data_IF_647225030133
#
_entry.id   IF_647225030133
#
_cell.length_a   1.000
_cell.length_b   1.000
_cell.length_c   1.000
_cell.angle_alpha   90.00
_cell.angle_beta   90.00
_cell.angle_gamma   90.00
#
_symmetry.space_group_name_H-M   'P 1'
#
loop_
_entity.id
_entity.type
_entity.pdbx_description
1 polymer ?
#
# COMPACT_ATOMS: atom_id res chain seq x y z
N UNK A 1 -3.42 13.95 -27.41
CA UNK A 1 -2.68 14.01 -25.90
C UNK A 1 -2.22 15.57 -26.38
N UNK A 2 -2.46 16.51 -25.50
CA UNK A 2 -2.54 17.57 -25.35
C UNK A 2 -0.89 18.30 -24.97
N UNK A 3 -0.83 19.31 -25.69
CA UNK A 3 0.65 20.03 -25.34
C UNK A 3 0.85 20.62 -23.81
N UNK A 4 -0.07 20.37 -22.83
CA UNK A 4 0.72 20.95 -21.55
C UNK A 4 1.84 19.55 -20.97
N UNK A 5 1.60 18.70 -21.46
CA UNK A 5 2.52 17.53 -21.26
C UNK A 5 3.29 17.45 -21.12
N UNK A 6 3.69 17.91 -22.58
CA UNK A 6 4.80 17.55 -23.15
C UNK A 6 6.03 19.18 -22.52
N UNK A 7 5.10 20.33 -22.41
CA UNK A 7 5.98 21.16 -21.86
C UNK A 7 6.58 20.71 -20.34
N UNK A 8 5.88 20.24 -19.42
CA UNK A 8 6.18 20.16 -17.70
C UNK A 8 7.45 19.25 -17.86
N UNK A 9 7.32 18.06 -19.03
CA UNK A 9 8.36 17.33 -19.44
C UNK A 9 9.79 18.05 -19.56
N UNK A 10 9.82 19.22 -20.00
CA UNK A 10 10.99 19.94 -20.45
C UNK A 10 11.71 20.43 -19.69
N UNK A 11 10.91 21.26 -18.48
CA UNK A 11 11.45 22.05 -17.84
C UNK A 11 11.72 21.33 -16.78
N UNK A 12 11.70 20.26 -15.88
CA UNK A 12 11.92 19.08 -14.96
C UNK A 12 11.42 19.41 -13.32
N UNK A 13 10.07 19.94 -13.58
CA UNK A 13 9.17 20.36 -12.63
C UNK A 13 8.14 19.14 -12.65
N UNK A 14 8.20 18.58 -13.37
CA UNK A 14 7.10 16.70 -13.26
C UNK A 14 7.53 15.92 -12.12
N UNK A 15 6.50 16.15 -10.86
CA UNK A 15 6.68 15.27 -10.21
C UNK A 15 5.95 14.24 -10.76
N UNK A 16 6.58 13.02 -10.47
CA UNK A 16 5.78 11.77 -10.88
C UNK A 16 4.97 11.22 -10.15
N UNK A 17 3.85 10.59 -10.67
CA UNK A 17 2.67 10.24 -9.78
C UNK A 17 2.93 8.38 -10.19
N UNK A 18 3.51 8.07 -10.90
CA UNK A 18 3.60 6.62 -11.36
C UNK A 18 4.61 6.12 -11.42
N UNK A 19 5.05 4.79 -11.54
CA UNK A 19 5.86 4.00 -11.67
C UNK A 19 5.93 4.48 -14.18
N UNK A 20 7.67 4.17 -14.33
CA UNK A 20 7.57 4.20 -15.66
C UNK A 20 7.22 3.23 -16.26
N UNK A 21 6.42 3.52 -17.76
CA UNK A 21 6.14 2.36 -18.96
C UNK A 21 7.03 1.10 -19.15
N UNK A 22 5.76 0.29 -19.21
CA UNK A 22 6.93 -1.27 -18.64
C UNK A 22 7.59 -1.90 -17.14
N UNK A 23 7.30 -0.89 -16.10
CA UNK A 23 7.37 -1.31 -14.63
C UNK A 23 6.13 -2.28 -14.26
N UNK A 24 6.05 -3.62 -14.10
CA UNK A 24 5.29 -4.37 -12.91
C UNK A 24 4.45 -3.81 -12.54
N UNK A 25 4.62 -2.82 -11.74
CA UNK A 25 3.66 -1.67 -11.08
C UNK A 25 3.34 -0.51 -12.21
N UNK A 26 3.23 -0.31 -12.93
CA UNK A 26 3.36 1.08 -14.05
C UNK A 26 1.37 1.01 -13.86
N UNK A 27 0.59 0.66 -13.07
CA UNK A 27 -0.42 0.47 -12.72
C UNK A 27 -0.63 0.99 -11.39
N UNK A 28 0.54 1.88 -10.42
CA UNK A 28 0.46 1.99 -9.45
C UNK A 28 0.35 3.86 -9.18
N UNK A 29 -0.87 4.38 -9.13
CA UNK A 29 -0.78 5.70 -9.04
C UNK A 29 -0.39 6.50 -7.51
N UNK A 30 -0.03 7.38 -7.36
CA UNK A 30 -0.19 8.49 -6.09
C UNK A 30 -0.18 10.15 -6.31
N UNK A 31 -0.86 10.31 -5.45
CA UNK A 31 -1.01 11.55 -5.30
C UNK A 31 0.47 12.52 -5.03
N UNK A 32 0.59 13.31 -5.75
CA UNK A 32 2.09 14.13 -5.82
C UNK A 32 1.76 15.37 -4.87
N UNK A 33 0.56 15.97 -4.22
CA UNK A 33 0.34 16.49 -3.29
C UNK A 33 1.35 16.34 -1.64
N UNK A 34 0.87 14.82 -1.47
CA UNK A 34 1.72 14.09 -1.11
C UNK A 34 2.80 13.46 -0.87
N UNK A 35 3.00 12.84 -2.09
CA UNK A 35 4.53 12.64 -2.48
C UNK A 35 5.37 13.22 -3.47
N UNK A 36 6.11 14.33 -2.87
CA UNK A 36 6.91 14.58 -4.02
C UNK A 36 7.85 13.76 -4.16
N UNK A 37 8.15 13.18 -5.34
CA UNK A 37 9.02 12.65 -6.26
C UNK A 37 9.19 12.66 -7.49
N UNK A 38 10.41 13.80 -7.54
CA UNK A 38 10.89 14.00 -9.03
C UNK A 38 10.92 12.83 -9.99
N UNK A 39 10.66 13.30 -10.88
CA UNK A 39 10.43 12.44 -12.49
C UNK A 39 11.76 11.21 -12.78
N UNK A 40 12.92 11.90 -12.31
CA UNK A 40 13.90 11.77 -12.67
C UNK A 40 14.68 10.16 -11.94
N UNK A 41 13.89 10.32 -10.42
CA UNK A 41 14.42 9.36 -9.46
C UNK A 41 14.23 7.91 -10.49
N UNK A 42 14.69 6.80 -9.96
CA UNK A 42 14.41 5.11 -10.15
C UNK A 42 13.86 4.73 -9.68
N UNK A 43 12.61 3.58 -9.95
CA UNK A 43 11.72 3.07 -9.96
C UNK A 43 12.17 2.31 -8.19
N UNK A 44 13.19 1.79 -8.37
CA UNK A 44 13.47 0.91 -6.30
C UNK A 44 13.45 2.34 -5.67
N UNK A 45 14.11 3.44 -5.88
CA UNK A 45 14.27 4.80 -5.24
C UNK A 45 12.93 5.63 -4.82
N UNK A 46 11.68 5.15 -5.55
CA UNK A 46 10.60 5.52 -6.00
C UNK A 46 9.68 4.99 -4.77
N UNK A 47 9.91 3.34 -5.19
CA UNK A 47 8.75 2.45 -4.04
C UNK A 47 9.60 2.33 -2.82
N UNK A 48 10.97 2.46 -2.20
CA UNK A 48 11.34 3.01 -1.80
C UNK A 48 10.86 3.93 -0.48
N UNK A 49 10.61 5.49 -0.83
CA UNK A 49 10.04 6.39 -0.55
C UNK A 49 8.77 6.37 -0.29
N UNK A 50 8.00 5.38 -1.07
CA UNK A 50 6.67 5.76 -0.39
C UNK A 50 6.36 4.36 0.22
N UNK A 51 7.08 3.41 0.58
CA UNK A 51 7.26 2.51 1.89
C UNK A 51 7.55 3.79 3.30
N UNK A 52 8.38 4.01 3.00
CA UNK A 52 9.18 4.95 3.85
C UNK A 52 7.96 5.64 4.46
N UNK A 53 7.61 6.55 3.58
CA UNK A 53 6.29 7.19 3.86
C UNK A 53 5.35 6.66 4.14
N UNK A 54 5.08 5.61 4.52
CA UNK A 54 3.98 5.02 4.73
C UNK A 54 4.06 4.10 6.36
N UNK A 55 5.35 3.50 6.19
CA UNK A 55 6.02 3.93 7.89
C UNK A 55 5.63 4.88 8.56
N UNK A 56 5.82 5.98 8.26
CA UNK A 56 6.07 7.30 9.53
C UNK A 56 5.25 7.98 9.45
N UNK A 57 3.98 7.68 8.64
CA UNK A 57 2.42 8.29 7.67
C UNK A 57 1.67 7.58 7.36
N UNK A 58 0.75 6.53 8.37
CA UNK A 58 0.27 5.16 7.40
C UNK A 58 -0.61 6.33 6.73
N UNK A 59 -1.41 7.06 7.31
CA UNK A 59 -2.93 7.73 6.81
C UNK A 59 -2.46 7.76 4.99
N UNK A 60 -0.84 8.21 4.13
CA UNK A 60 -0.84 8.60 3.40
C UNK A 60 -1.66 7.30 2.18
N UNK A 61 -1.55 6.62 2.40
CA UNK A 61 -1.95 5.54 1.96
C UNK A 61 -3.18 5.33 1.31
N UNK A 62 -4.01 6.34 1.70
CA UNK A 62 -5.19 6.90 1.17
C UNK A 62 -5.26 7.41 -0.39
N UNK A 63 -3.67 7.59 -0.41
CA UNK A 63 -3.70 8.44 -1.54
C UNK A 63 -2.82 7.84 -2.91
N UNK A 64 -2.93 6.57 -2.65
CA UNK A 64 -1.96 5.37 -3.35
C UNK A 64 -3.08 4.22 -4.01
N UNK A 65 -3.52 4.11 -5.33
CA UNK A 65 -4.18 3.63 -6.44
C UNK A 65 -3.53 2.56 -6.30
N UNK A 66 -3.72 1.30 -6.32
CA UNK A 66 -3.13 -0.34 -6.69
C UNK A 66 -1.42 -0.20 -5.63
N UNK A 67 -1.78 -0.07 -4.66
CA UNK A 67 -0.51 0.00 -4.21
C UNK A 67 0.43 -1.50 -4.62
N UNK A 68 1.88 -1.57 -4.27
CA UNK A 68 2.47 -2.47 -4.42
C UNK A 68 2.69 -3.63 -3.72
N UNK A 69 2.90 -4.78 -3.81
CA UNK A 69 2.84 -5.51 -2.62
C UNK A 69 3.96 -5.33 -1.09
N UNK A 70 5.11 -4.43 -1.65
CA UNK A 70 5.80 -3.98 -0.40
C UNK A 70 5.31 -3.19 0.61
N UNK A 71 4.43 -2.06 -0.39
CA UNK A 71 4.14 -0.58 -0.13
C UNK A 71 2.43 -1.73 0.74
N UNK A 72 1.80 -2.73 0.88
CA UNK A 72 1.18 -2.93 1.31
C UNK A 72 1.54 -3.83 2.72
N UNK A 73 2.74 -4.35 2.30
CA UNK A 73 3.75 -5.06 3.57
C UNK A 73 3.76 -4.15 4.62
N UNK A 74 4.61 -2.75 3.85
CA UNK A 74 4.87 -1.44 5.33
C UNK A 74 3.79 -0.84 5.88
N UNK A 75 2.51 -0.94 5.40
CA UNK A 75 0.88 -0.61 6.19
C UNK A 75 0.90 -1.79 7.00
N UNK A 76 1.10 -3.32 6.56
CA UNK A 76 0.91 -3.96 7.49
C UNK A 76 1.30 -4.50 8.81
N UNK A 77 3.03 -3.58 8.52
CA UNK A 77 4.07 -3.54 9.79
C UNK A 77 3.50 -2.55 10.57
N UNK A 78 2.72 -1.80 10.37
CA UNK A 78 2.07 -0.57 11.18
C UNK A 78 1.27 -1.37 12.00
N UNK A 79 0.27 -1.73 11.31
CA UNK A 79 -1.24 -2.29 11.75
C UNK A 79 -0.76 -3.16 13.32
N UNK A 80 0.43 -4.22 12.15
CA UNK A 80 1.19 -5.16 13.32
C UNK A 80 1.70 -4.12 14.70
N UNK A 81 2.17 -3.32 14.83
CA UNK A 81 2.93 -3.16 15.77
C UNK A 81 1.96 -1.68 16.02
N UNK A 82 1.11 -1.32 16.16
CA UNK A 82 -0.61 -0.90 16.85
C UNK A 82 -0.80 -1.84 17.60
N UNK A 83 -1.58 -2.97 17.05
CA UNK A 83 -1.99 -4.14 17.68
C UNK A 83 -0.82 -4.58 18.93
N UNK A 84 0.46 -4.80 19.04
CA UNK A 84 1.51 -5.54 19.43
C UNK A 84 1.28 -3.95 20.82
N UNK A 85 0.96 -2.73 20.52
CA UNK A 85 0.58 -1.66 21.78
C UNK A 85 -0.59 -1.55 22.42
N UNK A 86 -1.40 -2.45 22.09
CA UNK A 86 -3.25 -2.69 22.20
C UNK A 86 -3.62 -1.43 21.78
N UNK A 87 -3.06 -0.20 20.77
CA UNK A 87 -3.49 1.24 20.24
C UNK A 87 -4.42 -0.04 18.90
N UNK A 88 -5.55 1.31 18.47
CA UNK A 88 -6.68 1.26 17.55
C UNK A 88 -5.89 0.85 16.09
N UNK A 89 -6.24 0.29 15.19
CA UNK A 89 -5.53 -0.25 13.88
C UNK A 89 -6.72 -0.11 12.90
N UNK A 90 -7.81 -0.30 13.27
CA UNK A 90 -8.98 0.21 12.51
C UNK A 90 -8.93 0.96 11.40
N UNK A 91 -8.61 1.95 11.40
CA UNK A 91 -8.38 3.04 10.38
C UNK A 91 -7.53 2.67 8.92
N UNK A 92 -6.43 1.71 10.00
CA UNK A 92 -5.57 1.43 8.51
C UNK A 92 -5.96 0.41 7.85
N UNK A 93 -6.97 -1.03 8.51
CA UNK A 93 -7.80 -1.63 7.69
C UNK A 93 -8.71 -1.06 7.07
N UNK A 94 -9.27 0.09 7.56
CA UNK A 94 -10.32 0.45 6.36
C UNK A 94 -9.34 0.87 5.00
N UNK A 95 -8.22 1.58 5.55
CA UNK A 95 -7.32 1.93 4.17
C UNK A 95 -6.77 0.69 3.05
N UNK A 96 -6.74 -0.42 4.14
CA UNK A 96 -6.74 -1.71 2.60
C UNK A 96 -8.08 -1.72 2.31
N UNK A 97 -8.91 -1.92 3.06
CA UNK A 97 -10.47 -2.23 2.33
C UNK A 97 -10.72 -1.76 0.82
N UNK A 98 -10.54 -0.09 1.32
CA UNK A 98 -10.86 0.58 0.48
C UNK A 98 -9.54 0.52 -1.18
N UNK A 99 -8.12 0.54 -0.86
CA UNK A 99 -7.41 -0.17 -1.62
C UNK A 99 -7.79 -1.56 -2.33
N UNK A 100 -8.33 -2.39 -2.04
CA UNK A 100 -8.91 -3.62 -2.08
C UNK A 100 -9.77 -3.31 -3.13
N UNK A 101 -10.81 -2.43 -3.01
CA UNK A 101 -11.80 -2.59 -4.17
C UNK A 101 -11.27 -2.36 -5.81
N UNK A 102 -10.20 -2.09 -5.60
CA UNK A 102 -9.23 -2.38 -7.36
C UNK A 102 -8.93 -3.40 -7.22
N UNK A 103 -9.88 -4.41 -8.83
CA UNK A 103 -9.47 -5.31 -9.19
C UNK A 103 -7.78 -5.79 -10.23
N UNK A 104 -7.18 -4.46 -9.62
CA UNK A 104 -5.66 -4.17 -10.43
C UNK A 104 -4.86 -4.37 -9.38
N UNK A 105 -5.18 -4.42 -8.09
CA UNK A 105 -3.77 -4.33 -6.75
C UNK A 105 -3.80 -5.84 -6.56
N UNK A 106 -2.09 -6.25 -6.74
CA UNK A 106 -1.48 -7.92 -6.34
C UNK A 106 -1.36 -7.88 -4.59
N UNK A 107 -2.03 -8.84 -4.31
CA UNK A 107 -2.25 -8.98 -3.02
C UNK A 107 -0.64 -9.54 -2.70
N UNK A 108 -0.37 -8.97 -1.57
CA UNK A 108 0.56 -8.72 -0.92
C UNK A 108 0.40 -10.26 0.44
N UNK A 109 -0.63 -10.46 1.04
CA UNK A 109 -1.12 -11.67 1.57
C UNK A 109 -1.84 -12.16 0.93
N UNK A 110 -1.71 -13.64 0.29
CA UNK A 110 -2.89 -14.72 -0.12
C UNK A 110 -3.69 -14.77 0.82
N UNK A 111 -5.35 -14.51 -0.27
CA UNK A 111 -6.42 -14.96 0.35
C UNK A 111 -7.11 -13.68 1.55
N UNK A 112 -6.15 -12.18 1.54
CA UNK A 112 -6.82 -11.24 1.99
C UNK A 112 -8.25 -10.60 1.38
N UNK A 113 -8.08 -10.63 -0.17
CA UNK A 113 -9.22 -10.00 -1.22
C UNK A 113 -10.22 -11.35 -0.89
N UNK A 114 -10.53 -12.21 -0.42
CA UNK A 114 -11.40 -13.26 -0.09
C UNK A 114 -11.85 -13.32 1.11
N UNK A 115 -10.93 -13.01 2.39
CA UNK A 115 -11.60 -12.68 3.53
C UNK A 115 -12.63 -10.85 3.07
N UNK A 116 -11.54 -10.15 2.35
CA UNK A 116 -12.61 -8.97 2.93
C UNK A 116 -13.94 -9.13 1.78
N UNK A 117 -14.33 -10.23 0.59
CA UNK A 117 -14.94 -9.98 -0.20
C UNK A 117 -16.14 -10.77 0.73
N UNK A 118 -15.84 -12.11 1.47
CA UNK A 118 -16.54 -12.69 2.21
C UNK A 118 -17.11 -11.97 3.11
N UNK A 119 -16.80 -10.91 3.95
CA UNK A 119 -17.06 -10.08 4.91
C UNK A 119 -17.56 -8.82 4.35
N UNK A 120 -18.05 -8.63 3.01
CA UNK A 120 -18.81 -7.39 2.66
C UNK A 120 -20.12 -6.85 3.47
N UNK A 121 -20.85 -8.38 3.76
CA UNK A 121 -21.97 -7.85 3.90
C UNK A 121 -22.25 -7.85 5.88
N UNK A 122 -21.14 -7.75 6.47
CA UNK A 122 -20.88 -7.40 7.93
C UNK A 122 -20.97 -6.39 7.95
N UNK A 123 -21.13 -6.26 9.11
CA UNK A 123 -20.92 -4.61 10.13
C UNK A 123 -19.77 -4.33 10.01
N UNK A 124 -19.36 -2.73 9.76
CA UNK A 124 -17.80 -2.32 9.40
C UNK A 124 -16.95 -2.80 10.82
N UNK A 125 -17.63 -2.92 12.36
CA UNK A 125 -16.51 -3.56 13.23
C UNK A 125 -16.05 -4.82 13.04
N UNK A 126 -17.23 -5.93 12.76
CA UNK A 126 -17.15 -7.00 12.62
C UNK A 126 -16.24 -7.53 11.14
N UNK A 127 -16.45 -6.47 10.37
CA UNK A 127 -15.19 -6.64 9.08
C UNK A 127 -13.90 -6.24 9.25
N UNK A 128 -13.92 -4.93 10.20
CA UNK A 128 -12.54 -4.99 11.14
C UNK A 128 -12.09 -6.03 11.65
N UNK A 129 -12.32 -6.42 12.44
CA UNK A 129 -12.10 -7.56 13.33
C UNK A 129 -11.83 -8.85 12.71
N UNK A 130 -12.58 -9.07 11.77
CA UNK A 130 -11.96 -10.62 10.86
C UNK A 130 -11.07 -10.21 10.13
N UNK A 131 -10.46 -9.03 9.65
CA UNK A 131 -9.05 -8.73 8.55
C UNK A 131 -8.37 -8.54 9.81
N UNK A 132 -8.43 -7.92 11.12
CA UNK A 132 -7.67 -8.10 12.21
C UNK A 132 -7.02 -9.32 12.15
N UNK A 133 -8.20 -10.31 12.56
CA UNK A 133 -7.66 -11.52 13.01
C UNK A 133 -7.00 -12.47 11.77
N UNK A 134 -7.19 -12.22 10.80
CA UNK A 134 -6.91 -12.95 9.05
C UNK A 134 -5.17 -12.35 9.27
N UNK A 135 -5.19 -11.20 9.54
CA UNK A 135 -3.43 -10.34 9.67
C UNK A 135 -2.59 -11.03 10.63
N UNK A 136 -3.52 -10.91 11.87
CA UNK A 136 -2.22 -11.70 13.19
C UNK A 136 -2.36 -13.14 12.51
N UNK A 137 -3.28 -13.95 12.18
CA UNK A 137 -2.54 -15.33 11.40
C UNK A 137 -1.67 -15.71 10.70
N UNK A 138 -1.55 -15.02 9.52
CA UNK A 138 -0.71 -14.52 8.84
C UNK A 138 0.88 -14.26 9.07
N UNK A 139 1.11 -14.11 10.07
CA UNK A 139 2.28 -13.65 11.11
C UNK A 139 2.98 -14.72 11.18
N UNK A 140 1.80 -15.79 11.88
CA UNK A 140 2.23 -16.89 12.43
C UNK A 140 3.30 -17.77 11.81
N UNK A 141 3.40 -18.13 10.68
CA UNK A 141 4.33 -18.95 9.81
C UNK A 141 5.75 -18.40 9.57
N UNK A 142 5.78 -17.25 9.27
CA UNK A 142 7.38 -16.95 9.38
C UNK A 142 8.90 -16.94 10.30
N UNK A 143 8.15 -16.56 11.36
CA UNK A 143 9.10 -16.95 12.74
C UNK A 143 10.18 -17.66 12.49
N UNK A 144 9.71 -18.83 11.78
CA UNK A 144 10.92 -19.88 12.12
C UNK A 144 12.09 -20.51 10.90
N UNK A 145 11.97 -19.35 9.96
CA UNK A 145 13.08 -19.69 8.86
C UNK A 145 13.99 -18.33 8.98
N UNK A 146 14.70 -17.51 9.84
CA UNK A 146 16.07 -17.25 9.99
C UNK A 146 16.56 -17.60 11.42
N UNK A 147 16.73 -18.27 11.43
CA UNK A 147 17.75 -19.07 12.58
C UNK A 147 18.28 -20.68 11.74
N UNK A 148 18.92 -20.81 11.34
CA UNK A 148 19.48 -21.89 11.15
C UNK A 148 20.26 -21.24 9.01
N UNK A 149 21.79 -20.64 9.32
CA UNK A 149 22.88 -21.22 8.37
C UNK A 149 23.68 -19.96 8.35
#
# INVERSE_FOLDING_TARGET
MGRLQYLSRICGFDTADSFPSGHPYARTRWNAAYFDIASDVKPEQIERRLCDAIANTPTVFAYISNPTPRMQRALFGVIEERLRRNAGAGDLVLLLINAYRSPHIMEAAPGLRTVMHNTEHEDSKVRIAVILEFLKRMQYPFDVIEMQS
#
